data_IF_709337508982
#
_entry.id   IF_709337508982
#
_cell.length_a   1.000
_cell.length_b   1.000
_cell.length_c   1.000
_cell.angle_alpha   90.00
_cell.angle_beta   90.00
_cell.angle_gamma   90.00
#
_symmetry.space_group_name_H-M   'P 1'
#
loop_
_entity.id
_entity.type
_entity.pdbx_description
1 polymer ?
#
# COMPACT_ATOMS: atom_id res chain seq x y z
N UNK A 1 -12.35 -19.80 46.25
CA UNK A 1 -11.40 -19.89 45.73
C UNK A 1 -10.74 -18.26 46.68
N UNK A 2 -9.88 -18.36 47.44
CA UNK A 2 -9.02 -17.02 48.28
C UNK A 2 -8.06 -16.97 47.39
N UNK A 3 -7.69 -15.72 47.47
CA UNK A 3 -6.43 -14.59 47.30
C UNK A 3 -6.32 -13.42 47.70
N UNK A 4 -6.04 -13.27 49.18
CA UNK A 4 -5.73 -12.45 50.08
C UNK A 4 -4.48 -11.84 49.34
N UNK A 5 -4.22 -10.93 49.33
CA UNK A 5 -2.21 -10.94 48.90
C UNK A 5 -2.45 -9.32 49.77
N UNK A 6 -1.95 -9.16 50.95
CA UNK A 6 -1.53 -8.41 51.99
C UNK A 6 0.19 -7.87 51.68
N UNK A 7 0.52 -6.31 52.04
CA UNK A 7 1.36 -6.28 52.47
C UNK A 7 2.64 -6.90 51.32
N UNK A 8 3.54 -5.34 51.16
CA UNK A 8 4.30 -4.49 52.23
C UNK A 8 5.38 -3.59 51.27
N UNK A 9 5.76 -2.54 51.75
CA UNK A 9 6.47 -2.02 50.86
C UNK A 9 7.84 -1.83 51.31
N UNK A 10 8.96 -1.61 50.59
CA UNK A 10 9.72 -1.70 50.58
C UNK A 10 10.62 -1.42 49.24
N UNK A 11 10.50 -0.33 48.47
CA UNK A 11 12.03 0.75 48.87
C UNK A 11 13.26 0.27 47.70
N UNK A 12 13.29 0.29 46.45
CA UNK A 12 14.46 0.20 45.49
C UNK A 12 14.06 1.70 44.48
N UNK A 13 15.06 2.88 44.76
CA UNK A 13 14.59 3.99 43.38
C UNK A 13 15.32 3.47 42.47
N UNK A 14 14.10 3.43 41.25
CA UNK A 14 15.39 2.85 40.24
C UNK A 14 13.71 3.53 38.96
N UNK A 15 14.34 4.80 38.31
CA UNK A 15 13.57 5.58 37.64
C UNK A 15 13.48 4.92 36.19
N UNK A 16 12.23 4.42 36.42
CA UNK A 16 11.11 3.91 35.11
C UNK A 16 11.14 4.88 34.27
N UNK A 17 12.22 5.57 33.14
CA UNK A 17 12.41 5.75 32.02
C UNK A 17 11.21 4.90 31.39
N UNK A 18 10.35 5.24 31.17
CA UNK A 18 9.30 5.31 29.94
C UNK A 18 9.59 6.10 28.60
N UNK A 19 10.26 4.88 28.16
CA UNK A 19 10.60 5.12 26.50
C UNK A 19 10.00 4.74 25.89
N UNK A 20 8.88 6.16 25.52
CA UNK A 20 7.47 6.28 24.49
C UNK A 20 8.29 5.83 23.32
N UNK A 21 7.98 4.62 22.86
CA UNK A 21 8.31 4.04 21.21
C UNK A 21 7.41 4.78 20.48
N UNK A 22 7.45 5.92 19.93
CA UNK A 22 6.83 7.14 19.00
C UNK A 22 6.93 5.53 17.91
N UNK A 23 6.21 4.52 17.37
CA UNK A 23 6.67 3.96 16.43
C UNK A 23 5.97 4.54 15.46
N UNK A 24 6.51 5.28 15.08
CA UNK A 24 6.34 6.70 13.76
C UNK A 24 6.42 5.89 12.54
N UNK A 25 5.20 4.96 11.97
CA UNK A 25 5.64 3.90 10.78
C UNK A 25 6.51 4.34 9.64
N UNK A 26 7.72 4.25 9.49
CA UNK A 26 8.54 5.31 8.02
C UNK A 26 7.50 4.94 7.08
N UNK A 27 7.87 6.31 6.48
CA UNK A 27 7.68 6.57 5.23
C UNK A 27 8.12 5.84 3.63
N UNK A 28 7.87 4.85 2.88
CA UNK A 28 8.67 4.31 2.06
C UNK A 28 8.09 4.14 0.71
N UNK A 29 8.72 4.16 -0.45
CA UNK A 29 8.13 4.28 -1.49
C UNK A 29 7.77 2.65 -2.18
N UNK A 30 6.73 2.74 -3.14
CA UNK A 30 6.28 1.49 -3.20
C UNK A 30 5.90 1.98 -5.03
N UNK A 31 6.85 0.99 -5.86
CA UNK A 31 6.66 1.22 -7.30
C UNK A 31 5.85 -0.38 -8.03
N UNK A 32 4.68 -0.25 -8.00
CA UNK A 32 3.66 -1.11 -8.94
C UNK A 32 2.42 -0.81 -9.82
N UNK A 33 1.88 -1.53 -10.35
CA UNK A 33 0.80 -1.19 -11.56
C UNK A 33 -0.43 -1.17 -10.28
N UNK A 34 -1.14 0.09 -10.89
CA UNK A 34 -2.56 0.68 -10.36
C UNK A 34 -3.75 -0.27 -10.65
N UNK A 35 -4.17 -0.74 -9.88
CA UNK A 35 -5.58 -1.41 -10.44
C UNK A 35 -6.82 -1.25 -9.70
N UNK A 36 -8.01 -0.74 -10.06
CA UNK A 36 -9.04 -1.09 -9.50
C UNK A 36 -9.07 -2.27 -8.28
N UNK A 37 -9.82 -2.02 -7.18
CA UNK A 37 -9.87 -3.03 -6.54
C UNK A 37 -11.54 -4.06 -7.09
N UNK A 38 -12.21 -4.45 -7.58
CA UNK A 38 -12.91 -5.22 -8.61
C UNK A 38 -11.99 -6.18 -9.50
N UNK A 39 -11.44 -5.78 -10.28
CA UNK A 39 -10.53 -5.94 -11.13
C UNK A 39 -9.45 -7.20 -10.39
N UNK A 40 -8.45 -6.20 -9.06
CA UNK A 40 -7.90 -6.93 -8.50
C UNK A 40 -8.46 -8.23 -7.63
N UNK A 41 -9.80 -8.15 -7.22
CA UNK A 41 -10.33 -9.28 -6.87
C UNK A 41 -10.17 -10.02 -7.51
N UNK A 42 -10.63 -9.98 -9.11
CA UNK A 42 -11.02 -11.07 -10.14
C UNK A 42 -9.58 -11.70 -10.41
N UNK A 43 -8.66 -11.38 -10.06
CA UNK A 43 -7.13 -11.85 -10.36
C UNK A 43 -6.34 -12.62 -9.32
N UNK A 44 -6.97 -12.39 -7.95
CA UNK A 44 -6.33 -12.81 -6.65
C UNK A 44 -6.34 -14.35 -6.60
N UNK A 45 -5.03 -14.60 -6.62
CA UNK A 45 -4.74 -16.45 -6.84
C UNK A 45 -4.38 -16.58 -7.66
N UNK A 46 -4.30 -16.03 -9.34
CA UNK A 46 -3.62 -16.04 -10.79
C UNK A 46 -2.57 -16.55 -9.88
N UNK A 47 -1.74 -17.72 -11.17
CA UNK A 47 0.02 -17.05 -10.80
C UNK A 47 0.81 -16.41 -11.73
N UNK A 48 -0.12 -15.85 -12.49
CA UNK A 48 0.28 -14.97 -13.77
C UNK A 48 -0.65 -13.97 -13.98
N UNK A 49 -0.85 -12.82 -13.18
CA UNK A 49 -2.17 -11.67 -13.07
C UNK A 49 -1.35 -10.23 -13.54
N UNK A 50 0.26 -10.48 -13.99
CA UNK A 50 0.56 -9.59 -14.62
C UNK A 50 -0.07 -9.26 -16.45
N UNK A 51 -0.10 -10.13 -16.80
CA UNK A 51 -0.83 -10.11 -18.25
C UNK A 51 -2.12 -9.39 -18.29
N UNK A 52 -3.06 -9.60 -17.29
CA UNK A 52 -4.64 -8.86 -17.48
C UNK A 52 -3.98 -7.42 -16.69
N UNK A 53 -2.94 -7.10 -15.86
CA UNK A 53 -2.69 -5.63 -15.10
C UNK A 53 -2.08 -5.49 -15.98
N UNK A 54 -1.53 -5.73 -17.35
CA UNK A 54 -0.16 -4.30 -17.80
C UNK A 54 -1.37 -4.28 -19.44
N UNK A 55 -2.70 -4.67 -19.32
CA UNK A 55 -3.56 -4.79 -20.59
C UNK A 55 -5.05 -3.78 -19.74
N UNK A 56 -5.09 -3.95 -18.57
CA UNK A 56 -5.90 -3.28 -17.60
C UNK A 56 -6.14 -1.69 -18.35
N UNK A 57 -7.55 -1.14 -18.54
CA UNK A 57 -7.68 0.07 -19.40
C UNK A 57 -8.23 0.81 -18.30
N UNK A 58 -7.47 2.06 -18.67
CA UNK A 58 -8.11 3.54 -18.26
C UNK A 58 -9.71 3.40 -17.94
N UNK A 59 -10.48 3.11 -19.40
CA UNK A 59 -11.99 3.52 -19.22
C UNK A 59 -12.30 1.91 -17.94
N UNK A 60 -12.23 1.29 -17.75
CA UNK A 60 -12.32 0.55 -16.53
C UNK A 60 -12.19 1.03 -15.50
N UNK A 61 -10.79 1.31 -15.29
CA UNK A 61 -10.55 1.52 -14.07
C UNK A 61 -11.47 2.98 -13.42
N UNK A 62 -11.42 4.43 -14.17
CA UNK A 62 -12.38 5.00 -14.35
C UNK A 62 -14.11 4.97 -14.60
N UNK A 63 -14.63 3.33 -14.35
CA UNK A 63 -16.18 3.32 -14.32
C UNK A 63 -16.26 3.69 -13.13
N UNK A 64 -17.64 4.14 -12.96
CA UNK A 64 -18.26 4.57 -12.00
C UNK A 64 -18.29 3.56 -10.74
N UNK A 65 -18.59 2.30 -10.72
CA UNK A 65 -18.23 1.25 -9.82
C UNK A 65 -16.54 0.75 -9.17
N UNK A 66 -15.57 0.80 -9.92
CA UNK A 66 -14.08 0.73 -9.84
C UNK A 66 -13.69 2.00 -9.12
N UNK A 67 -14.55 3.07 -9.32
CA UNK A 67 -14.22 4.54 -8.77
C UNK A 67 -14.52 4.23 -7.09
N UNK A 68 -15.71 3.87 -6.63
CA UNK A 68 -17.16 3.47 -5.78
C UNK A 68 -15.45 2.29 -4.91
N UNK A 69 -14.93 1.23 -5.63
CA UNK A 69 -14.59 0.53 -4.81
C UNK A 69 -13.52 0.66 -4.32
N UNK A 70 -12.71 1.65 -5.22
CA UNK A 70 -11.25 1.91 -4.73
C UNK A 70 -10.12 1.08 -5.85
N UNK A 71 -8.54 1.46 -5.34
CA UNK A 71 -7.66 1.13 -5.82
C UNK A 71 -6.73 -0.14 -5.26
N UNK A 72 -5.59 -0.86 -5.45
CA UNK A 72 -4.97 -1.35 -5.47
C UNK A 72 -3.61 -1.23 -6.07
N UNK A 73 -1.99 -1.50 -5.42
CA UNK A 73 -0.99 -1.24 -6.30
C UNK A 73 -0.66 -3.03 -5.91
N UNK A 74 -0.39 -3.60 -7.36
CA UNK A 74 0.42 -4.20 -7.70
C UNK A 74 2.17 -4.37 -7.38
N UNK A 75 2.44 -4.82 -6.39
CA UNK A 75 4.16 -5.43 -5.98
C UNK A 75 4.51 -6.65 -6.17
N UNK A 76 4.77 -7.81 -6.89
CA UNK A 76 4.58 -8.61 -7.46
C UNK A 76 5.06 -9.43 -5.74
N UNK A 77 4.70 -10.39 -4.89
CA UNK A 77 3.41 -10.98 -5.52
C UNK A 77 2.18 -10.23 -4.31
N UNK A 78 2.26 -9.30 -3.74
CA UNK A 78 1.75 -8.54 -3.02
C UNK A 78 0.75 -7.33 -3.63
N UNK A 79 -0.60 -7.09 -2.95
CA UNK A 79 -1.31 -6.37 -3.14
C UNK A 79 -1.49 -5.18 -2.20
N UNK A 80 -1.20 -4.12 -2.28
CA UNK A 80 -1.87 -3.12 -1.30
C UNK A 80 -3.18 -2.47 -1.70
N UNK A 81 -3.70 -2.31 -0.67
CA UNK A 81 -5.01 -1.16 -1.08
C UNK A 81 -4.95 0.02 -0.47
N UNK A 82 -4.96 0.96 -1.52
CA UNK A 82 -5.01 2.29 -0.87
C UNK A 82 -5.87 2.94 -0.19
N UNK A 83 -5.68 3.47 0.55
CA UNK A 83 -6.68 4.20 1.62
C UNK A 83 -7.36 5.45 0.99
N UNK A 84 -8.54 6.26 1.98
CA UNK A 84 -9.36 7.07 0.89
C UNK A 84 -8.38 8.10 0.21
N UNK A 85 -7.08 8.51 1.23
CA UNK A 85 -6.74 9.74 0.20
C UNK A 85 -5.78 9.32 -1.09
N UNK A 86 -5.34 8.27 -0.92
CA UNK A 86 -5.12 7.49 -2.18
C UNK A 86 -5.85 7.08 -3.08
N UNK A 87 -6.95 6.80 -2.88
CA UNK A 87 -8.04 6.38 -4.20
C UNK A 87 -8.37 7.95 -4.75
N UNK A 88 -8.55 9.10 -4.04
CA UNK A 88 -8.85 10.20 -4.55
C UNK A 88 -7.39 10.41 -5.50
N UNK A 89 -6.39 10.21 -4.83
CA UNK A 89 -4.82 10.45 -5.90
C UNK A 89 -4.90 9.98 -6.95
N UNK A 90 -5.74 8.13 -7.35
CA UNK A 90 -5.23 7.23 -7.99
C UNK A 90 -6.49 8.10 -9.20
N UNK A 91 -7.56 8.47 -8.80
CA UNK A 91 -8.73 8.95 -10.15
C UNK A 91 -7.84 9.86 -10.94
N UNK A 92 -7.51 10.83 -10.08
CA UNK A 92 -6.83 12.30 -10.27
C UNK A 92 -5.38 12.12 -11.40
N UNK A 93 -4.97 10.68 -10.80
CA UNK A 93 -3.65 10.80 -11.97
C UNK A 93 -3.87 9.97 -13.48
N UNK A 94 -5.18 9.13 -13.08
CA UNK A 94 -6.23 8.26 -14.23
C UNK A 94 -6.24 9.25 -15.00
N UNK A 95 -7.05 9.85 -14.79
CA UNK A 95 -7.96 11.22 -15.84
C UNK A 95 -7.07 12.42 -16.27
N UNK A 96 -5.70 12.28 -16.03
CA UNK A 96 -4.24 13.29 -16.65
C UNK A 96 -3.64 12.18 -17.38
N UNK A 97 -3.68 10.73 -17.26
CA UNK A 97 -2.54 9.98 -17.26
C UNK A 97 -2.81 10.19 -19.00
N UNK A 98 -1.33 10.38 -19.67
CA UNK A 98 -1.74 9.78 -21.45
C UNK A 98 -1.33 8.46 -22.01
N UNK A 99 -1.41 8.16 -21.08
CA UNK A 99 -1.55 5.84 -21.15
C UNK A 99 -2.88 5.61 -21.28
N UNK A 100 -3.27 4.60 -21.91
CA UNK A 100 -4.50 3.75 -22.37
C UNK A 100 -4.67 2.53 -21.16
N UNK A 101 -3.18 2.00 -20.63
CA UNK A 101 -3.48 0.93 -20.13
C UNK A 101 -2.10 0.62 -19.38
N UNK A 102 -1.89 -0.32 -18.29
CA UNK A 102 -0.62 -0.42 -17.52
C UNK A 102 -0.06 0.83 -17.09
N UNK A 103 -0.74 0.69 -15.80
CA UNK A 103 -0.70 2.57 -14.98
C UNK A 103 0.46 2.05 -14.38
N UNK A 104 2.00 1.84 -14.44
CA UNK A 104 3.13 1.57 -13.39
C UNK A 104 3.02 2.96 -12.61
N UNK A 105 2.95 3.28 -11.45
CA UNK A 105 3.30 3.98 -10.53
C UNK A 105 3.97 4.42 -9.53
N UNK A 106 4.96 5.04 -8.75
CA UNK A 106 5.71 5.09 -7.25
C UNK A 106 4.61 5.68 -6.93
N UNK A 107 3.90 4.96 -6.01
CA UNK A 107 3.41 5.62 -3.63
C UNK A 107 4.36 5.91 -3.60
N UNK A 108 3.92 6.56 -2.34
CA UNK A 108 4.93 6.95 -1.00
C UNK A 108 4.03 6.96 -0.23
N UNK A 109 4.04 6.24 1.06
CA UNK A 109 3.30 6.43 2.09
C UNK A 109 4.33 5.05 3.26
N UNK A 110 3.18 5.08 4.50
CA UNK A 110 3.11 3.73 5.25
C UNK A 110 2.12 2.45 5.02
N UNK A 111 2.55 1.52 5.10
CA UNK A 111 1.69 0.15 5.14
C UNK A 111 1.00 -0.54 6.60
N UNK A 112 0.29 -0.66 6.87
CA UNK A 112 -0.49 -1.47 7.94
C UNK A 112 -1.13 -2.39 7.60
N UNK A 113 -0.86 -3.39 7.60
CA UNK A 113 -1.44 -5.18 7.02
C UNK A 113 -1.23 -4.64 5.57
N UNK A 114 -2.20 -4.87 4.91
CA UNK A 114 -2.51 -4.62 3.57
C UNK A 114 -3.41 -3.43 3.25
N UNK A 115 -2.87 -2.37 4.21
CA UNK A 115 -3.42 -0.93 3.51
C UNK A 115 -2.40 -0.34 3.50
N UNK A 116 -1.75 0.42 2.09
CA UNK A 116 -1.44 1.63 2.08
C UNK A 116 -1.58 2.89 2.51
N UNK A 117 -1.36 3.70 3.27
CA UNK A 117 -1.60 5.31 3.86
C UNK A 117 -0.61 6.32 2.86
N UNK A 118 -1.43 6.65 1.78
CA UNK A 118 -0.95 7.21 0.44
C UNK A 118 -0.65 8.58 1.07
N UNK A 119 0.72 9.36 0.98
CA UNK A 119 1.17 10.79 0.68
C UNK A 119 0.82 10.95 -0.63
N UNK A 120 1.86 10.55 -1.77
CA UNK A 120 1.77 10.47 -2.96
C UNK A 120 1.83 9.87 -3.66
N UNK A 121 0.95 9.89 -5.18
CA UNK A 121 1.45 8.92 -6.49
C UNK A 121 1.85 9.91 -7.42
N UNK A 122 2.83 8.74 -8.31
CA UNK A 122 3.23 9.81 -9.21
C UNK A 122 3.28 8.57 -10.48
N UNK A 123 2.90 8.82 -11.60
CA UNK A 123 2.87 7.80 -13.15
C UNK A 123 4.70 8.08 -12.82
N UNK A 124 5.38 6.55 -13.40
CA UNK A 124 6.68 6.56 -13.89
C UNK A 124 6.83 5.50 -14.96
N UNK A 125 7.89 5.14 -15.77
CA UNK A 125 8.07 4.00 -16.64
C UNK A 125 8.32 2.98 -15.43
N UNK A 126 7.53 1.97 -16.08
CA UNK A 126 8.04 0.68 -15.60
C UNK A 126 9.81 0.19 -15.70
N UNK A 127 9.67 -0.38 -14.82
CA UNK A 127 11.73 -0.19 -14.96
C UNK A 127 12.31 -1.47 -15.93
N UNK A 128 13.03 -1.39 -16.63
CA UNK A 128 13.24 -2.51 -17.56
C UNK A 128 14.10 -3.08 -16.79
N UNK A 129 14.12 -4.63 -17.07
CA UNK A 129 14.69 -5.67 -16.39
C UNK A 129 16.31 -5.63 -15.96
N UNK A 130 16.52 -5.00 -16.96
CA UNK A 130 18.35 -4.61 -16.20
C UNK A 130 19.07 -4.02 -15.33
N UNK A 131 17.90 -2.98 -14.87
CA UNK A 131 17.85 -2.24 -14.06
C UNK A 131 17.93 -2.71 -12.87
N UNK A 132 17.55 -3.41 -12.37
CA UNK A 132 17.34 -4.23 -11.01
C UNK A 132 18.02 -4.95 -10.57
N UNK A 133 19.55 -5.15 -11.07
CA UNK A 133 20.62 -5.76 -10.35
C UNK A 133 21.86 -4.88 -9.61
N UNK A 134 21.65 -3.86 -10.04
CA UNK A 134 23.24 -2.88 -9.15
C UNK A 134 22.04 -2.28 -8.26
N UNK A 135 22.21 -2.83 -6.79
CA UNK A 135 22.48 -2.25 -5.54
C UNK A 135 22.88 -3.31 -4.75
N UNK A 136 24.18 -3.31 -5.13
CA UNK A 136 24.72 -4.21 -3.96
C UNK A 136 26.08 -3.20 -2.76
#
# INVERSE_FOLDING_TARGET
MKYRCLLSAAGFSLSTFLFGLACGAAEQSFDGYLVDRKCSAAVLGDPHPEDFIKHHTKDCSLMANCKKQGYAIYIKPRWLILDKHGNKLAIKLLEKSARRSGFYIRAKGSIEGDRLTVKTIEEIEEPRSEDSAETR
#
